data_IF_897422645734
#
_entry.id   IF_897422645734
#
_cell.length_a   1.000
_cell.length_b   1.000
_cell.length_c   1.000
_cell.angle_alpha   90.00
_cell.angle_beta   90.00
_cell.angle_gamma   90.00
#
_symmetry.space_group_name_H-M   'P 1'
#
loop_
_entity.id
_entity.type
_entity.pdbx_description
1 polymer ?
#
# COMPACT_ATOMS: atom_id res chain seq x y z
N UNK A 1 12.13 4.63 -9.85
CA UNK A 1 11.20 4.58 -8.58
C UNK A 1 9.75 4.79 -8.64
N UNK A 2 8.72 4.27 -7.77
CA UNK A 2 7.91 4.90 -8.20
C UNK A 2 7.57 6.14 -7.01
N UNK A 3 7.42 6.99 -7.09
CA UNK A 3 7.60 8.43 -6.58
C UNK A 3 6.31 8.92 -6.01
N UNK A 4 6.51 8.99 -4.50
CA UNK A 4 4.94 9.51 -4.22
C UNK A 4 4.69 10.23 -4.35
N UNK A 5 3.02 10.66 -4.87
CA UNK A 5 2.17 12.06 -4.96
C UNK A 5 2.89 12.59 -4.21
N UNK A 6 3.11 13.89 -4.00
CA UNK A 6 3.99 14.94 -3.96
C UNK A 6 2.68 15.58 -2.96
N UNK A 7 1.60 15.67 -3.10
CA UNK A 7 0.34 15.75 -1.96
C UNK A 7 0.28 14.99 -1.11
N UNK A 8 -0.18 13.82 -1.16
CA UNK A 8 -0.28 12.56 -0.63
C UNK A 8 1.11 12.63 0.48
N UNK A 9 1.98 12.23 -0.40
CA UNK A 9 3.56 12.66 0.52
C UNK A 9 3.11 13.75 1.74
N UNK A 10 3.45 14.94 1.54
CA UNK A 10 3.00 16.14 2.45
C UNK A 10 2.04 15.82 3.23
N UNK A 11 0.78 15.41 3.28
CA UNK A 11 -0.49 14.93 3.77
C UNK A 11 0.12 14.13 4.70
N UNK A 12 0.56 13.03 4.36
CA UNK A 12 1.27 11.99 5.22
C UNK A 12 2.35 12.46 6.23
N UNK A 13 2.73 13.27 6.17
CA UNK A 13 4.31 13.74 6.95
C UNK A 13 3.73 15.02 7.58
N UNK A 14 2.62 15.33 7.35
CA UNK A 14 2.17 16.03 9.08
C UNK A 14 1.65 15.43 9.91
N UNK A 15 1.66 13.94 9.96
CA UNK A 15 1.47 12.91 11.03
C UNK A 15 2.70 12.29 11.41
N UNK A 16 4.21 12.18 11.06
CA UNK A 16 5.49 12.01 11.35
C UNK A 16 6.28 12.85 11.93
N UNK A 17 6.88 12.55 12.93
CA UNK A 17 7.87 13.30 13.35
C UNK A 17 9.24 12.72 13.15
N UNK A 18 10.39 13.73 13.07
CA UNK A 18 11.63 13.38 12.74
C UNK A 18 11.96 12.46 11.55
N UNK A 19 11.19 11.65 11.00
CA UNK A 19 11.23 11.47 9.62
C UNK A 19 10.06 11.43 8.38
N UNK A 20 10.46 11.39 7.45
CA UNK A 20 9.28 11.14 6.26
C UNK A 20 8.74 10.17 5.80
N UNK A 21 7.67 9.88 5.09
CA UNK A 21 6.85 8.41 4.56
C UNK A 21 7.91 8.63 3.66
N UNK A 22 8.80 9.13 2.40
CA UNK A 22 9.90 8.60 1.16
C UNK A 22 10.66 8.40 2.52
N UNK A 23 11.44 8.76 3.10
CA UNK A 23 12.27 8.11 3.89
C UNK A 23 12.22 6.54 4.55
N UNK A 24 11.18 6.70 5.01
CA UNK A 24 10.55 5.20 5.86
C UNK A 24 10.18 4.36 4.48
N UNK A 25 10.24 4.75 3.09
CA UNK A 25 9.86 3.64 2.31
C UNK A 25 11.35 3.24 1.40
N UNK A 26 12.37 4.62 1.53
CA UNK A 26 13.57 3.72 1.37
C UNK A 26 14.34 3.00 2.40
N UNK A 27 13.82 3.42 3.63
CA UNK A 27 14.58 2.21 4.65
C UNK A 27 14.07 1.19 4.86
N UNK A 28 12.94 0.93 4.28
CA UNK A 28 11.81 -0.19 4.30
C UNK A 28 12.59 -1.22 3.91
N UNK A 29 13.64 -1.51 3.13
CA UNK A 29 15.01 -1.92 2.50
C UNK A 29 14.57 -3.54 2.08
N UNK A 30 13.55 -4.11 1.67
CA UNK A 30 12.84 -5.15 0.88
C UNK A 30 11.00 -5.06 0.83
N UNK A 31 10.91 -5.16 2.32
CA UNK A 31 9.39 -5.00 2.12
C UNK A 31 8.63 -3.49 2.91
N UNK A 32 8.35 -2.56 2.41
CA UNK A 32 7.19 -1.80 3.04
C UNK A 32 5.80 -2.55 3.37
N UNK A 33 5.80 -2.44 5.11
CA UNK A 33 4.37 -3.42 5.55
C UNK A 33 3.09 -1.67 5.62
N UNK A 34 2.28 -2.22 5.68
CA UNK A 34 0.95 -1.44 5.62
C UNK A 34 -0.71 -2.40 5.81
N UNK A 35 -0.87 -1.92 7.15
CA UNK A 35 -2.46 -2.46 7.35
C UNK A 35 -3.66 -1.67 5.90
N UNK A 36 -4.08 -3.09 5.88
CA UNK A 36 -5.72 -2.34 4.68
C UNK A 36 -6.93 -2.44 6.20
N UNK A 37 -6.97 -1.58 5.90
CA UNK A 37 -8.58 -1.05 7.06
C UNK A 37 -10.01 -0.54 6.24
N UNK A 38 -10.02 -1.01 4.99
CA UNK A 38 -11.60 -0.83 4.24
C UNK A 38 -12.53 -1.14 4.85
N UNK A 39 -13.47 -0.68 4.55
CA UNK A 39 -14.80 -1.01 5.21
C UNK A 39 -15.64 -1.95 3.94
N UNK A 40 -16.84 -2.27 4.56
CA UNK A 40 -17.08 -3.36 3.58
C UNK A 40 -17.75 -2.80 2.20
N UNK A 41 -18.37 -1.16 2.24
CA UNK A 41 -18.56 -0.93 0.99
C UNK A 41 -17.22 -0.18 -0.12
N UNK A 42 -16.33 0.14 0.64
CA UNK A 42 -14.66 0.06 0.09
C UNK A 42 -14.40 -1.15 -0.41
N UNK A 43 -14.22 -2.09 0.45
CA UNK A 43 -14.23 -3.09 -0.45
C UNK A 43 -14.78 -3.97 -1.48
N UNK A 44 -15.79 -2.89 -1.95
CA UNK A 44 -17.27 -3.63 -3.11
C UNK A 44 -16.79 -3.01 -4.19
N UNK A 45 -15.65 -1.54 -4.19
CA UNK A 45 -15.44 -0.77 -5.09
C UNK A 45 -14.50 -1.68 -5.92
N UNK A 46 -14.72 -1.30 -7.58
CA UNK A 46 -13.84 -1.40 -8.43
C UNK A 46 -11.93 -1.23 -8.18
N UNK A 47 -11.09 -2.36 -8.45
CA UNK A 47 -9.28 -1.17 -8.74
C UNK A 47 -9.50 -0.40 -9.01
N UNK A 48 -10.30 0.25 -9.94
CA UNK A 48 -10.41 1.72 -10.81
C UNK A 48 -10.17 2.70 -9.94
N UNK A 49 -10.38 2.76 -8.60
CA UNK A 49 -10.49 3.78 -7.80
C UNK A 49 -9.05 4.08 -6.84
N UNK A 50 -8.19 2.88 -7.26
CA UNK A 50 -6.12 3.43 -7.17
C UNK A 50 -5.93 4.00 -8.07
N UNK A 51 -6.50 4.59 -8.76
CA UNK A 51 -6.07 5.36 -10.49
C UNK A 51 -4.68 4.78 -10.94
N UNK A 52 -4.60 3.36 -10.91
CA UNK A 52 -3.77 2.82 -11.12
C UNK A 52 -2.83 2.75 -12.78
N UNK A 53 -1.98 2.91 -13.35
CA UNK A 53 -1.82 3.07 -14.93
C UNK A 53 -2.79 1.94 -15.90
N UNK A 54 -3.10 2.27 -16.87
CA UNK A 54 -3.22 0.90 -17.85
C UNK A 54 -3.15 -0.69 -17.90
N UNK A 55 -1.45 -0.55 -17.44
CA UNK A 55 -1.13 -1.84 -17.21
C UNK A 55 -1.72 -2.81 -16.48
N UNK A 56 -1.50 -1.70 -14.95
CA UNK A 56 -1.24 -2.15 -13.88
C UNK A 56 -2.86 -2.83 -13.60
N UNK A 57 -4.09 -2.34 -13.94
CA UNK A 57 -5.20 -2.26 -13.76
C UNK A 57 -5.62 -3.36 -14.80
N UNK A 58 -5.38 -3.27 -16.28
CA UNK A 58 -5.58 -4.86 -17.65
C UNK A 58 -5.00 -5.62 -16.31
N UNK A 59 -3.83 -5.92 -15.92
CA UNK A 59 -2.81 -6.88 -15.03
C UNK A 59 -3.91 -7.56 -14.21
N UNK A 60 -4.77 -6.80 -13.45
CA UNK A 60 -5.73 -7.43 -12.44
C UNK A 60 -6.57 -7.56 -12.68
N UNK A 61 -6.98 -6.88 -13.95
CA UNK A 61 -8.78 -7.50 -14.68
C UNK A 61 -8.84 -8.71 -15.11
N UNK A 62 -7.52 -9.46 -15.89
CA UNK A 62 -7.41 -10.32 -16.27
C UNK A 62 -7.21 -11.39 -15.43
N UNK A 63 -6.36 -11.16 -14.58
CA UNK A 63 -6.49 -12.22 -13.13
C UNK A 63 -7.49 -12.29 -12.56
N UNK A 64 -8.99 -11.92 -12.82
CA UNK A 64 -10.16 -12.08 -11.87
C UNK A 64 -9.95 -10.96 -10.06
N UNK A 65 -8.84 -9.81 -10.14
CA UNK A 65 -8.70 -9.25 -9.82
C UNK A 65 -9.44 -8.23 -9.26
N UNK A 66 -10.67 -7.38 -9.72
CA UNK A 66 -11.24 -6.65 -10.61
C UNK A 66 -12.14 -5.70 -9.02
N UNK A 67 -11.89 -6.37 -8.28
CA UNK A 67 -12.40 -5.35 -6.87
C UNK A 67 -11.63 -5.54 -5.80
N UNK A 68 -11.60 -4.02 -5.34
CA UNK A 68 -11.13 -4.36 -3.36
C UNK A 68 -10.68 -5.37 -2.77
N UNK A 69 -11.93 -6.10 -2.82
CA UNK A 69 -12.34 -7.32 -1.98
C UNK A 69 -11.32 -8.24 -2.12
N UNK A 70 -11.61 -8.25 -3.54
CA UNK A 70 -10.43 -9.46 -4.39
C UNK A 70 -8.95 -9.11 -4.40
N UNK A 71 -8.65 -7.71 -4.80
CA UNK A 71 -7.07 -7.44 -4.34
C UNK A 71 -6.47 -7.80 -3.14
N UNK A 72 -7.19 -7.61 -2.19
CA UNK A 72 -6.67 -7.65 -0.73
C UNK A 72 -6.69 -8.98 -0.30
N UNK A 73 -7.72 -9.42 -0.51
CA UNK A 73 -8.10 -11.16 -0.27
C UNK A 73 -6.79 -12.11 -0.78
N UNK A 74 -6.73 -11.62 -2.11
CA UNK A 74 -5.65 -12.51 -3.09
C UNK A 74 -4.21 -12.04 -2.95
N UNK A 75 -3.75 -10.96 -2.05
CA UNK A 75 -2.18 -10.78 -1.63
C UNK A 75 -1.96 -10.17 -0.52
N UNK A 76 -3.02 -10.51 0.55
CA UNK A 76 -2.15 -10.67 1.61
C UNK A 76 -2.95 -12.15 2.72
N UNK A 77 -3.41 -13.46 1.58
CA UNK A 77 -3.25 -14.85 2.31
C UNK A 77 -2.41 -15.78 2.62
N UNK A 78 -1.42 -15.33 2.78
CA UNK A 78 -0.24 -16.26 3.81
C UNK A 78 0.80 -15.65 4.23
N UNK A 79 0.61 -16.06 5.54
CA UNK A 79 1.75 -15.99 6.52
C UNK A 79 2.83 -15.31 6.52
N UNK A 80 3.36 -16.45 5.59
CA UNK A 80 4.83 -16.46 5.31
C UNK A 80 5.41 -15.50 4.00
N UNK A 81 4.39 -15.11 3.10
CA UNK A 81 4.33 -13.86 2.29
C UNK A 81 4.52 -12.73 1.88
N UNK A 82 5.54 -11.68 2.04
CA UNK A 82 5.00 -10.19 1.43
C UNK A 82 3.93 -9.96 0.35
N UNK A 83 3.26 -8.95 0.45
CA UNK A 83 1.92 -8.94 -0.69
C UNK A 83 2.65 -8.56 -1.79
N UNK A 84 4.13 -8.20 -1.74
CA UNK A 84 4.70 -7.48 -3.15
C UNK A 84 5.24 -9.10 -3.93
N UNK A 85 5.38 -9.86 -2.75
CA UNK A 85 5.52 -11.32 -3.65
C UNK A 85 4.89 -12.17 -4.06
N UNK A 86 3.35 -11.96 -3.46
CA UNK A 86 2.01 -12.24 -3.61
C UNK A 86 1.74 -11.81 -4.89
N UNK A 87 1.93 -10.57 -5.01
CA UNK A 87 1.46 -9.72 -6.37
C UNK A 87 2.41 -9.81 -7.85
N UNK A 88 3.74 -10.64 -7.28
CA UNK A 88 4.58 -10.43 -8.55
C UNK A 88 4.47 -12.52 -8.76
N UNK A 89 3.51 -13.43 -8.15
CA UNK A 89 3.16 -14.47 -8.56
C UNK A 89 2.04 -14.72 -9.56
N UNK A 90 1.08 -13.26 -9.98
CA UNK A 90 0.30 -13.16 -10.66
C UNK A 90 0.74 -13.01 -12.63
N UNK A 91 0.81 -14.13 -13.21
CA UNK A 91 0.87 -14.17 -14.27
C UNK A 91 0.66 -12.83 -14.78
N UNK A 92 1.99 -12.29 -15.63
CA UNK A 92 2.37 -10.94 -16.40
C UNK A 92 2.49 -9.75 -15.57
N UNK A 93 2.07 -9.80 -14.09
CA UNK A 93 2.51 -8.56 -13.05
C UNK A 93 4.26 -8.74 -12.71
N UNK A 94 5.01 -7.61 -13.42
CA UNK A 94 6.21 -7.41 -13.48
C UNK A 94 6.52 -6.85 -11.94
N UNK A 95 7.86 -6.68 -11.47
CA UNK A 95 7.70 -5.70 -10.06
C UNK A 95 7.84 -4.04 -10.15
N UNK A 96 8.01 -3.46 -11.40
CA UNK A 96 7.35 -2.09 -11.33
C UNK A 96 5.86 -1.86 -11.16
N UNK A 97 5.14 -2.90 -11.79
CA UNK A 97 3.28 -3.18 -11.64
C UNK A 97 3.03 -3.25 -10.19
N UNK A 98 3.63 -4.42 -9.65
CA UNK A 98 3.28 -4.93 -8.31
C UNK A 98 3.52 -3.69 -7.47
N UNK A 99 4.95 -2.99 -7.45
CA UNK A 99 5.05 -1.82 -6.64
C UNK A 99 4.16 -0.72 -6.86
N UNK A 100 3.59 -0.36 -7.65
CA UNK A 100 2.74 0.64 -8.42
C UNK A 100 1.19 0.15 -7.30
N UNK A 101 0.85 -0.86 -7.63
CA UNK A 101 -0.59 -1.52 -7.15
C UNK A 101 -0.14 -0.78 -5.84
N UNK A 102 0.86 -1.74 -4.70
CA UNK A 102 0.78 -1.21 -3.48
C UNK A 102 1.20 0.07 -2.85
N UNK A 103 1.85 1.02 -3.87
CA UNK A 103 1.91 2.17 -3.36
C UNK A 103 0.38 2.78 -3.37
N UNK A 104 -0.31 2.69 -4.70
CA UNK A 104 -1.57 3.31 -5.00
C UNK A 104 -2.72 2.56 -4.00
N UNK A 105 -2.72 1.44 -3.19
CA UNK A 105 -3.37 0.34 -2.16
C UNK A 105 -3.03 1.70 -0.93
N UNK A 106 -1.75 1.88 -0.13
CA UNK A 106 -1.35 2.59 0.75
C UNK A 106 -2.00 3.78 0.33
N UNK A 107 -1.89 4.87 -0.41
CA UNK A 107 -2.82 6.00 -0.89
C UNK A 107 -3.92 6.30 -0.54
N UNK A 108 -4.61 5.01 -1.40
CA UNK A 108 -6.05 5.21 -1.21
C UNK A 108 -6.54 4.92 0.42
N UNK A 109 -5.80 4.10 1.00
CA UNK A 109 -6.03 3.31 2.34
C UNK A 109 -5.70 4.73 3.08
N UNK A 110 -4.45 5.64 3.30
CA UNK A 110 -4.63 6.66 4.21
C UNK A 110 -5.75 8.00 3.87
N UNK A 111 -5.93 7.76 2.55
CA UNK A 111 -7.13 9.00 1.68
C UNK A 111 -8.28 8.90 2.58
N UNK A 112 -8.67 7.32 2.40
CA UNK A 112 -10.37 7.08 2.97
C UNK A 112 -9.94 7.03 4.95
N UNK A 113 -9.19 7.40 5.46
CA UNK A 113 -9.10 6.97 6.70
C UNK A 113 -9.59 8.41 7.07
N UNK A 114 -10.77 8.17 8.22
CA UNK A 114 -11.11 9.34 9.12
C UNK A 114 -9.64 10.23 9.68
N UNK A 115 -9.51 11.17 9.74
CA UNK A 115 -8.42 11.94 10.47
C UNK A 115 -7.90 11.89 11.26
N UNK A 116 -9.09 11.14 12.46
CA UNK A 116 -8.70 10.81 13.85
C UNK A 116 -8.19 9.73 14.28
N UNK A 117 -7.74 9.00 12.79
CA UNK A 117 -7.49 7.46 12.52
C UNK A 117 -5.96 8.08 11.92
N UNK A 118 -5.72 8.90 11.07
CA UNK A 118 -4.62 9.15 10.56
C UNK A 118 -3.57 9.21 11.43
N UNK A 119 -3.17 9.51 12.18
CA UNK A 119 -2.11 10.08 13.20
C UNK A 119 -1.66 8.58 13.77
N UNK A 120 -2.38 8.24 14.51
CA UNK A 120 -2.13 6.52 14.89
C UNK A 120 -2.03 5.49 14.03
N UNK A 121 -2.76 5.33 12.49
CA UNK A 121 -2.06 4.99 11.46
C UNK A 121 -0.49 5.14 10.58
N UNK A 122 -0.54 6.60 10.85
CA UNK A 122 1.03 6.59 10.54
C UNK A 122 2.45 6.55 11.75
N UNK A 123 1.67 6.40 12.80
CA UNK A 123 2.95 6.06 14.05
C UNK A 123 3.07 4.67 13.48
N UNK A 124 2.02 3.84 13.03
CA UNK A 124 1.81 2.19 13.42
C UNK A 124 2.93 2.07 12.01
N UNK A 125 2.86 2.85 10.86
CA UNK A 125 3.94 2.29 10.04
C UNK A 125 5.08 2.34 10.12
N UNK A 126 5.74 3.86 10.83
CA UNK A 126 6.74 3.89 11.62
C UNK A 126 7.33 2.60 12.24
N UNK A 127 6.51 2.35 13.09
CA UNK A 127 7.03 0.91 14.15
C UNK A 127 6.86 -0.33 13.31
N UNK A 128 6.02 -0.52 12.32
CA UNK A 128 5.93 -1.49 11.51
C UNK A 128 6.93 -1.97 10.20
N UNK A 129 7.70 -0.61 10.13
CA UNK A 129 8.87 -0.25 9.26
C UNK A 129 10.13 -0.44 9.58
N UNK A 130 10.18 0.62 10.39
CA UNK A 130 11.12 0.84 11.54
C UNK A 130 11.52 0.61 13.03
N UNK A 131 10.69 -0.37 13.48
CA UNK A 131 10.76 -0.29 14.94
C UNK A 131 11.85 -1.34 15.41
N UNK A 132 12.28 -2.14 14.91
CA UNK A 132 13.54 -2.62 14.52
C UNK A 132 14.92 -1.99 14.82
N UNK A 133 14.91 -0.35 14.66
CA UNK A 133 15.51 0.66 14.37
C UNK A 133 15.34 1.63 16.13
N UNK A 134 14.59 1.02 16.60
CA UNK A 134 13.93 2.30 17.93
C UNK A 134 14.45 1.43 18.70
N UNK A 135 15.16 0.01 18.86
CA UNK A 135 15.12 -0.70 20.14
C UNK A 135 16.47 -0.59 20.58
N UNK A 136 17.69 0.26 19.65
CA UNK A 136 18.96 0.46 19.87
C UNK A 136 19.50 1.54 21.30
#
# INVERSE_FOLDING_TARGET
MIELNENVAREMNKYLEGITIEEILILSRRVFHFKVMFTREQLQQDVEVLDLSVRAYHCLKRCGLSTLDKLVNGIYTKEDASSKRQLLRIRNLGRNTAEEILIKMFYYQFNVLPDSRKRDYMQQIVMDNLGAYMVN
#
